data_IF_025709129345
#
_entry.id   IF_025709129345
#
_cell.length_a   1.000
_cell.length_b   1.000
_cell.length_c   1.000
_cell.angle_alpha   90.00
_cell.angle_beta   90.00
_cell.angle_gamma   90.00
#
_symmetry.space_group_name_H-M   'P 1'
#
loop_
_entity.id
_entity.type
_entity.pdbx_description
1 polymer ?
#
# COMPACT_ATOMS: atom_id res chain seq x y z
N UNK A 1 -4.11 -23.37 -21.97
CA UNK A 1 -3.72 -22.30 -21.68
C UNK A 1 -4.28 -22.44 -19.81
N UNK A 2 -5.35 -22.70 -19.21
CA UNK A 2 -5.71 -22.99 -18.03
C UNK A 2 -4.53 -24.13 -17.48
N UNK A 3 -4.28 -25.15 -18.18
CA UNK A 3 -3.33 -26.16 -17.27
C UNK A 3 -1.46 -25.37 -16.80
N UNK A 4 -1.71 -24.52 -18.20
CA UNK A 4 0.03 -24.01 -17.82
C UNK A 4 0.07 -23.27 -16.65
N UNK A 5 -1.49 -22.30 -16.77
CA UNK A 5 -1.14 -20.84 -15.48
C UNK A 5 -1.62 -22.21 -13.92
N UNK A 6 -2.33 -23.25 -13.76
CA UNK A 6 -2.39 -23.83 -12.93
C UNK A 6 -0.64 -24.94 -12.50
N UNK A 7 -0.44 -25.33 -13.47
CA UNK A 7 1.50 -25.71 -13.17
C UNK A 7 2.18 -24.62 -12.73
N UNK A 8 1.88 -23.22 -13.34
CA UNK A 8 2.87 -22.28 -12.59
C UNK A 8 2.06 -21.95 -11.10
N UNK A 9 1.20 -21.67 -10.70
CA UNK A 9 0.49 -21.31 -9.57
C UNK A 9 1.09 -22.67 -8.50
N UNK A 10 0.27 -24.07 -8.77
CA UNK A 10 1.10 -25.19 -8.09
C UNK A 10 2.43 -24.45 -8.17
N UNK A 11 3.30 -24.37 -9.05
CA UNK A 11 5.02 -24.45 -8.71
C UNK A 11 4.90 -23.67 -7.38
N UNK A 12 4.28 -22.40 -7.57
CA UNK A 12 4.45 -20.93 -6.34
C UNK A 12 4.14 -21.80 -5.46
N UNK A 13 2.72 -22.48 -5.32
CA UNK A 13 2.40 -23.09 -3.60
C UNK A 13 3.54 -23.92 -3.01
N UNK A 14 4.20 -24.38 -4.30
CA UNK A 14 5.57 -25.63 -3.58
C UNK A 14 6.14 -24.93 -2.81
N UNK A 15 6.66 -23.56 -3.00
CA UNK A 15 7.38 -22.73 -2.42
C UNK A 15 6.96 -21.85 -1.97
N UNK A 16 5.85 -21.99 -1.43
CA UNK A 16 4.89 -21.38 -0.21
C UNK A 16 4.54 -19.43 -0.36
N UNK A 17 4.59 -19.80 -1.63
CA UNK A 17 3.78 -18.29 -2.33
C UNK A 17 2.85 -18.30 -2.72
N UNK A 18 2.12 -17.43 -2.36
CA UNK A 18 0.49 -17.33 -2.73
C UNK A 18 0.30 -16.19 -4.04
N UNK A 19 -0.49 -16.79 -4.88
CA UNK A 19 -0.51 -16.41 -6.50
C UNK A 19 -1.89 -15.61 -6.61
N UNK A 20 -1.79 -14.74 -7.59
CA UNK A 20 -2.83 -13.87 -7.71
C UNK A 20 -2.81 -13.22 -9.22
N UNK A 21 -3.74 -12.60 -10.03
CA UNK A 21 -4.33 -12.05 -10.98
C UNK A 21 -4.98 -10.78 -10.88
N UNK A 22 -4.31 -10.16 -11.80
CA UNK A 22 -5.08 -8.83 -12.12
C UNK A 22 -5.73 -8.19 -13.15
N UNK A 23 -6.98 -7.88 -13.06
CA UNK A 23 -8.41 -8.21 -13.66
C UNK A 23 -8.28 -6.39 -14.28
N UNK A 24 -8.90 -5.72 -15.15
CA UNK A 24 -9.82 -4.70 -15.82
C UNK A 24 -11.09 -4.94 -15.44
N UNK A 25 -11.60 -4.56 -14.20
CA UNK A 25 -13.06 -5.24 -14.11
C UNK A 25 -13.73 -4.80 -14.80
N UNK A 26 -14.09 -3.58 -14.90
CA UNK A 26 -15.01 -2.93 -15.80
C UNK A 26 -14.89 -2.45 -16.99
N UNK A 27 -13.43 -1.96 -17.34
CA UNK A 27 -12.99 -1.39 -18.36
C UNK A 27 -12.86 -2.18 -19.11
N UNK A 28 -12.58 -2.19 -20.86
CA UNK A 28 -12.37 -2.64 -21.82
C UNK A 28 -11.81 -1.99 -23.04
N UNK A 29 -11.11 -2.01 -23.81
CA UNK A 29 -11.04 -1.67 -25.18
C UNK A 29 -11.34 -2.08 -26.02
N UNK A 30 -12.45 -3.41 -25.49
CA UNK A 30 -12.65 -4.01 -26.83
C UNK A 30 -13.92 -4.89 -27.00
N UNK A 31 -14.30 -4.24 -26.03
CA UNK A 31 -16.25 -5.01 -26.05
C UNK A 31 -16.86 -4.88 -27.45
N UNK A 32 -16.45 -5.79 -28.05
CA UNK A 32 -16.93 -5.87 -29.57
C UNK A 32 -18.94 -5.23 -29.33
N UNK A 33 -19.11 -4.04 -30.86
CA UNK A 33 -20.08 -3.75 -30.65
C UNK A 33 -21.14 -2.72 -29.97
N UNK A 34 -20.36 -2.75 -28.47
CA UNK A 34 -20.96 -1.37 -27.51
C UNK A 34 -22.58 -1.86 -27.19
N UNK A 35 -23.09 -3.06 -27.60
CA UNK A 35 -23.82 -3.61 -26.67
C UNK A 35 -23.95 -3.87 -24.92
N UNK A 36 -22.78 -3.58 -24.47
CA UNK A 36 -22.63 -4.10 -23.00
C UNK A 36 -22.09 -3.71 -22.82
N UNK A 37 -21.75 -2.03 -23.06
CA UNK A 37 -21.34 -0.72 -22.63
C UNK A 37 -22.45 0.09 -21.65
N UNK A 38 -21.84 0.50 -20.54
CA UNK A 38 -22.47 2.12 -19.75
C UNK A 38 -21.87 2.93 -20.52
N UNK A 39 -22.58 3.48 -21.16
CA UNK A 39 -21.93 4.98 -22.14
C UNK A 39 -22.56 6.58 -21.57
N UNK A 40 -21.70 7.18 -21.40
CA UNK A 40 -20.19 7.89 -20.93
C UNK A 40 -20.11 7.68 -20.13
N UNK A 41 -18.77 6.76 -19.39
CA UNK A 41 -17.86 7.00 -18.10
C UNK A 41 -16.99 7.74 -18.54
N UNK A 42 -16.41 8.46 -18.07
CA UNK A 42 -15.20 9.61 -17.67
C UNK A 42 -14.04 8.66 -18.31
N UNK A 43 -13.66 7.65 -18.59
CA UNK A 43 -12.93 6.94 -19.38
C UNK A 43 -13.32 6.12 -20.69
N UNK A 44 -14.46 6.69 -20.99
CA UNK A 44 -14.72 6.16 -22.89
C UNK A 44 -15.73 5.06 -22.90
N UNK A 45 -15.40 4.00 -22.30
CA UNK A 45 -16.92 2.78 -22.07
C UNK A 45 -16.34 2.20 -20.50
N UNK A 46 -17.46 1.64 -20.11
CA UNK A 46 -17.40 0.85 -19.16
C UNK A 46 -18.34 -0.22 -19.43
N UNK A 47 -17.88 -1.74 -18.34
CA UNK A 47 -18.82 -2.76 -18.72
C UNK A 47 -19.91 -2.32 -17.90
N UNK A 48 -21.68 -2.71 -18.36
CA UNK A 48 -22.52 -2.75 -17.43
C UNK A 48 -22.42 -4.19 -16.72
N UNK A 49 -22.40 -4.35 -15.41
CA UNK A 49 -22.83 -5.34 -14.78
C UNK A 49 -24.05 -6.13 -14.61
N UNK A 50 -25.19 -5.63 -14.97
CA UNK A 50 -26.49 -5.23 -15.34
C UNK A 50 -26.62 -6.61 -16.48
N UNK A 51 -25.58 -6.78 -17.54
CA UNK A 51 -25.65 -7.47 -18.92
C UNK A 51 -25.50 -8.63 -18.73
N UNK A 52 -25.98 -9.61 -19.53
CA UNK A 52 -25.80 -11.01 -19.70
C UNK A 52 -24.33 -11.32 -20.29
N UNK A 53 -23.74 -10.57 -20.55
CA UNK A 53 -22.28 -10.60 -20.56
C UNK A 53 -21.42 -10.77 -19.86
N UNK A 54 -22.03 -9.54 -18.79
CA UNK A 54 -21.02 -9.62 -16.89
C UNK A 54 -21.35 -10.95 -16.16
N UNK A 55 -22.59 -11.45 -16.40
CA UNK A 55 -23.10 -12.74 -15.71
C UNK A 55 -22.39 -13.78 -16.15
N UNK A 56 -22.18 -13.87 -17.79
CA UNK A 56 -21.13 -15.12 -18.43
C UNK A 56 -19.48 -14.99 -17.67
N UNK A 57 -19.26 -13.86 -18.11
CA UNK A 57 -17.24 -13.32 -17.60
C UNK A 57 -17.75 -13.58 -16.04
N UNK A 58 -18.27 -12.91 -14.74
CA UNK A 58 -17.92 -13.48 -13.65
C UNK A 58 -18.11 -15.35 -13.35
N UNK A 59 -19.05 -15.50 -14.00
CA UNK A 59 -19.37 -17.24 -14.10
C UNK A 59 -17.64 -18.07 -14.18
N UNK A 60 -17.22 -17.39 -15.43
CA UNK A 60 -16.15 -18.00 -16.60
C UNK A 60 -14.60 -17.33 -15.39
N UNK A 61 -14.66 -16.19 -14.63
CA UNK A 61 -13.44 -15.72 -13.75
C UNK A 61 -13.46 -16.45 -12.64
N UNK A 62 -14.78 -16.95 -11.90
CA UNK A 62 -15.04 -17.84 -10.78
C UNK A 62 -14.57 -19.25 -10.86
N UNK A 63 -15.23 -19.72 -12.32
CA UNK A 63 -14.63 -21.08 -12.45
C UNK A 63 -12.78 -21.20 -12.95
N UNK A 64 -12.64 -20.15 -13.23
CA UNK A 64 -11.19 -20.12 -13.63
C UNK A 64 -10.34 -19.94 -12.62
N UNK A 65 -10.23 -18.96 -11.35
CA UNK A 65 -10.36 -18.82 -10.24
C UNK A 65 -9.93 -20.08 -9.74
N UNK A 66 -10.72 -20.94 -9.36
CA UNK A 66 -11.28 -21.93 -8.24
C UNK A 66 -10.22 -23.08 -9.39
N UNK A 67 -10.35 -23.08 -10.99
CA UNK A 67 -9.63 -24.36 -11.36
C UNK A 67 -7.64 -24.11 -11.45
N UNK A 68 -7.81 -23.07 -11.29
CA UNK A 68 -6.19 -22.95 -11.24
C UNK A 68 -5.53 -22.64 -9.47
N UNK A 69 -6.28 -22.97 -8.42
CA UNK A 69 -6.03 -22.72 -7.52
C UNK A 69 -5.31 -21.34 -7.01
N UNK A 70 -6.33 -19.94 -7.66
CA UNK A 70 -5.70 -18.40 -7.24
C UNK A 70 -6.39 -18.09 -6.16
N UNK A 71 -5.04 -17.72 -5.14
CA UNK A 71 -5.27 -16.52 -3.59
C UNK A 71 -5.54 -15.26 -3.83
N UNK A 72 -5.78 -14.67 -4.60
CA UNK A 72 -5.75 -12.90 -4.59
C UNK A 72 -6.48 -12.75 -5.90
N UNK A 73 -7.14 -11.41 -6.01
CA UNK A 73 -7.57 -11.10 -6.91
C UNK A 73 -7.43 -9.59 -7.02
N UNK A 74 -6.63 -8.80 -7.80
CA UNK A 74 -6.52 -7.57 -7.68
C UNK A 74 -7.25 -6.82 -9.17
N UNK A 75 -8.40 -5.75 -8.68
CA UNK A 75 -9.49 -4.98 -9.28
C UNK A 75 -9.14 -4.01 -9.94
N UNK A 76 -8.77 -3.40 -11.28
CA UNK A 76 -8.77 -2.07 -11.98
C UNK A 76 -10.61 -1.89 -12.11
N UNK A 77 -10.47 -1.02 -11.59
CA UNK A 77 -12.45 -0.91 -10.98
C UNK A 77 -12.22 -1.78 -9.71
N UNK A 78 -13.76 -1.36 -9.23
CA UNK A 78 -14.51 -1.01 -9.73
C UNK A 78 -15.15 0.39 -10.29
N UNK A 79 -15.66 1.13 -10.68
CA UNK A 79 -16.19 2.60 -10.87
C UNK A 79 -17.53 2.44 -11.01
N UNK A 80 -18.27 1.88 -10.83
CA UNK A 80 -19.86 1.26 -10.94
C UNK A 80 -20.71 2.23 -10.46
N UNK A 81 -20.48 3.83 -9.88
CA UNK A 81 -21.08 4.94 -9.92
C UNK A 81 -21.72 5.65 -11.49
N UNK A 82 -21.04 4.72 -12.42
CA UNK A 82 -22.05 5.06 -13.93
C UNK A 82 -22.73 4.47 -14.26
N UNK A 83 -24.13 5.28 -14.54
CA UNK A 83 -25.14 4.54 -15.25
C UNK A 83 -25.04 4.24 -15.85
N UNK A 84 -25.86 3.14 -16.76
CA UNK A 84 -25.62 2.99 -18.38
C UNK A 84 -26.74 2.93 -18.91
N UNK A 85 -26.96 3.72 -19.84
CA UNK A 85 -27.12 4.88 -20.76
C UNK A 85 -28.34 3.62 -21.95
N UNK A 86 -28.62 2.30 -22.00
CA UNK A 86 -29.24 1.15 -22.02
C UNK A 86 -30.11 0.89 -21.02
N UNK A 87 -30.99 0.74 -22.00
CA UNK A 87 -32.73 0.34 -20.72
C UNK A 87 -33.08 -0.98 -21.24
N UNK A 88 -31.86 -1.98 -21.85
CA UNK A 88 -32.38 -2.95 -22.67
C UNK A 88 -31.95 -4.45 -22.07
N UNK A 89 -30.74 -4.14 -20.79
CA UNK A 89 -30.08 -5.00 -20.16
C UNK A 89 -31.05 -6.38 -19.20
N UNK A 90 -30.47 -7.23 -18.77
CA UNK A 90 -31.67 -7.82 -17.96
C UNK A 90 -32.01 -7.65 -16.82
N UNK A 91 -30.77 -7.31 -15.56
CA UNK A 91 -30.84 -6.87 -14.55
C UNK A 91 -31.16 -5.54 -14.40
N UNK A 92 -31.18 -4.72 -14.91
CA UNK A 92 -31.76 -3.35 -14.41
C UNK A 92 -33.45 -2.78 -15.78
N UNK A 93 -34.31 -2.46 -14.94
CA UNK A 93 -35.56 -1.83 -15.71
C UNK A 93 -34.78 -0.04 -16.77
N UNK A 94 -33.62 0.33 -16.37
CA UNK A 94 -33.40 1.68 -17.32
C UNK A 94 -31.98 1.90 -16.44
N UNK A 95 -31.98 3.32 -17.22
CA UNK A 95 -30.74 4.22 -16.98
C UNK A 95 -30.60 4.34 -15.07
N UNK A 96 -31.52 4.91 -14.49
CA UNK A 96 -31.42 5.31 -13.29
C UNK A 96 -31.83 4.44 -11.99
N UNK A 97 -32.01 2.89 -12.15
CA UNK A 97 -31.66 1.89 -11.32
C UNK A 97 -30.17 0.86 -11.81
N UNK A 98 -29.86 1.48 -13.28
CA UNK A 98 -28.12 0.36 -13.73
C UNK A 98 -27.50 0.56 -12.61
N UNK A 99 -27.30 2.03 -12.20
CA UNK A 99 -25.83 2.02 -11.23
C UNK A 99 -25.93 1.39 -9.77
N UNK A 100 -27.25 1.09 -8.93
CA UNK A 100 -27.49 0.31 -7.88
C UNK A 100 -27.11 -1.51 -8.25
N UNK A 101 -27.45 -1.85 -9.66
CA UNK A 101 -27.36 -3.14 -9.96
C UNK A 101 -26.02 -3.35 -10.01
N UNK A 102 -25.38 -2.43 -10.76
CA UNK A 102 -23.45 -2.63 -10.79
C UNK A 102 -23.13 -2.71 -9.24
N UNK A 103 -23.50 -2.03 -8.61
CA UNK A 103 -23.04 -1.85 -7.55
C UNK A 103 -23.26 -3.27 -6.58
N UNK A 104 -24.51 -3.95 -6.51
CA UNK A 104 -24.51 -5.03 -6.23
C UNK A 104 -24.49 -6.69 -6.99
N UNK A 105 -24.33 -6.88 -8.25
CA UNK A 105 -23.81 -7.28 -8.65
C UNK A 105 -22.15 -7.42 -8.54
N UNK A 106 -21.22 -6.43 -8.76
CA UNK A 106 -20.08 -6.29 -7.94
C UNK A 106 -19.61 -6.92 -6.38
N UNK A 107 -21.06 -6.61 -5.38
CA UNK A 107 -20.79 -6.95 -4.00
C UNK A 107 -21.20 -8.21 -3.73
N UNK A 108 -21.87 -9.20 -4.92
CA UNK A 108 -22.06 -10.25 -4.79
C UNK A 108 -20.90 -11.11 -5.37
N UNK A 109 -20.27 -10.86 -6.63
CA UNK A 109 -19.13 -11.01 -7.24
C UNK A 109 -17.90 -11.31 -5.80
N UNK A 110 -18.00 -9.77 -5.22
CA UNK A 110 -16.53 -10.17 -3.64
C UNK A 110 -17.01 -11.19 -2.89
N UNK A 111 -18.41 -11.16 -2.64
CA UNK A 111 -18.72 -12.27 -1.71
C UNK A 111 -18.46 -13.62 -2.22
N UNK A 112 -18.64 -13.98 -3.67
CA UNK A 112 -19.06 -15.54 -3.66
C UNK A 112 -16.75 -15.58 -3.85
N UNK A 113 -16.03 -14.65 -4.18
CA UNK A 113 -14.73 -14.88 -4.37
C UNK A 113 -14.04 -14.94 -3.07
N UNK A 114 -15.00 -13.94 -1.64
CA UNK A 114 -14.52 -13.94 -0.46
C UNK A 114 -14.92 -15.62 0.04
N UNK A 115 -15.89 -16.26 -0.32
CA UNK A 115 -16.56 -17.81 0.14
C UNK A 115 -15.67 -18.84 -0.64
N UNK A 116 -14.74 -18.75 -1.57
CA UNK A 116 -13.68 -19.12 -2.02
C UNK A 116 -12.11 -18.87 -1.84
N UNK A 117 -12.47 -17.89 -0.64
CA UNK A 117 -11.46 -17.62 0.17
C UNK A 117 -10.10 -16.77 -0.60
N UNK A 118 -10.61 -16.17 -1.64
CA UNK A 118 -9.69 -14.88 -2.28
C UNK A 118 -9.50 -14.10 -1.65
N UNK A 119 -7.85 -13.42 -1.54
CA UNK A 119 -7.92 -12.09 -0.83
C UNK A 119 -8.59 -10.97 -2.34
N UNK A 120 -8.60 -9.83 -1.60
CA UNK A 120 -9.32 -8.70 -2.87
C UNK A 120 -8.34 -7.83 -2.54
N UNK A 121 -7.99 -7.45 -3.77
CA UNK A 121 -7.23 -5.80 -3.62
C UNK A 121 -8.59 -4.92 -4.84
N UNK A 122 -8.45 -3.98 -4.21
CA UNK A 122 -9.75 -3.33 -5.27
C UNK A 122 -9.49 -1.27 -4.58
N UNK A 123 -9.37 -0.63 -5.59
CA UNK A 123 -8.88 0.96 -5.51
C UNK A 123 -10.35 1.31 -5.30
N UNK A 124 -11.21 0.85 -4.46
CA UNK A 124 -12.14 1.81 -3.92
C UNK A 124 -12.79 0.86 -2.18
N UNK A 125 -14.07 1.49 -1.88
CA UNK A 125 -13.81 1.20 -0.31
C UNK A 125 -14.84 -0.16 -0.16
N UNK A 126 -14.91 -1.08 -0.56
CA UNK A 126 -15.59 -2.00 -0.59
C UNK A 126 -15.23 -3.26 0.51
N UNK A 127 -14.69 -2.73 1.63
CA UNK A 127 -14.12 -3.50 2.71
C UNK A 127 -15.47 -4.10 3.66
N UNK A 128 -16.71 -3.53 3.25
CA UNK A 128 -17.98 -4.39 4.41
C UNK A 128 -18.25 -5.41 3.01
N UNK A 129 -17.76 -5.33 1.82
CA UNK A 129 -18.33 -6.58 0.84
C UNK A 129 -17.44 -7.69 0.12
N UNK A 130 -16.15 -7.05 0.89
CA UNK A 130 -14.86 -7.98 0.80
C UNK A 130 -13.73 -7.48 -0.18
N UNK A 131 -13.56 -6.56 -0.04
CA UNK A 131 -12.45 -5.85 -0.09
C UNK A 131 -11.73 -5.86 1.02
N UNK A 132 -9.99 -6.10 0.35
CA UNK A 132 -9.14 -6.60 1.99
C UNK A 132 -8.13 -5.04 1.73
N UNK A 133 -7.80 -4.85 0.71
CA UNK A 133 -6.56 -3.59 0.32
C UNK A 133 -7.38 -2.72 -0.62
N UNK A 134 -6.59 -1.43 -0.38
CA UNK A 134 -6.62 -0.48 -1.66
C UNK A 134 -5.33 0.32 -2.04
N UNK A 135 -5.65 0.86 -2.51
CA UNK A 135 -4.55 1.80 -3.37
C UNK A 135 -4.26 3.09 -2.24
N UNK A 136 -2.97 3.94 -1.33
CA UNK A 136 -2.88 4.33 -0.31
C UNK A 136 -2.87 6.04 -1.56
N UNK A 137 -3.26 5.74 -2.55
CA UNK A 137 -3.77 7.35 -2.93
C UNK A 137 -2.94 8.26 -3.96
N UNK A 138 -1.81 7.29 -4.36
CA UNK A 138 -1.19 7.37 -5.45
C UNK A 138 -1.31 7.85 -6.70
N UNK A 139 -1.11 8.81 -7.63
CA UNK A 139 -0.94 8.85 -8.81
C UNK A 139 0.29 8.57 -9.83
N UNK A 140 0.08 7.38 -10.49
CA UNK A 140 1.13 7.30 -10.89
C UNK A 140 2.02 6.93 -12.25
N UNK A 141 1.18 8.16 -12.26
CA UNK A 141 2.19 9.84 -13.16
C UNK A 141 3.92 9.90 -12.40
N UNK A 142 3.85 9.86 -11.14
CA UNK A 142 4.15 10.75 -10.37
C UNK A 142 5.76 9.93 -9.96
N UNK A 143 5.23 8.67 -10.66
CA UNK A 143 6.50 7.33 -10.75
C UNK A 143 7.72 8.13 -11.77
N UNK A 144 7.69 8.84 -12.89
CA UNK A 144 8.23 9.45 -13.86
C UNK A 144 9.25 10.87 -12.82
N UNK A 145 8.50 10.75 -12.27
CA UNK A 145 9.35 12.22 -10.85
C UNK A 145 10.92 11.33 -10.63
N UNK A 146 12.09 12.26 -10.00
CA UNK A 146 12.81 11.75 -9.43
C UNK A 146 12.99 10.90 -8.31
N UNK A 147 14.01 9.76 -7.95
CA UNK A 147 13.86 8.75 -6.81
C UNK A 147 13.37 10.06 -5.43
N UNK A 148 14.34 10.81 -5.23
CA UNK A 148 14.31 11.67 -3.98
C UNK A 148 12.46 12.29 -3.91
N UNK A 149 11.70 12.49 -4.99
CA UNK A 149 10.63 13.17 -4.94
C UNK A 149 9.64 12.03 -5.14
N UNK A 150 10.08 11.05 -5.68
CA UNK A 150 9.23 9.81 -5.36
C UNK A 150 9.09 9.18 -4.09
N UNK A 151 9.75 9.54 -3.40
CA UNK A 151 9.54 8.93 -2.06
C UNK A 151 9.10 10.32 -0.84
N UNK A 152 9.36 11.42 -1.31
CA UNK A 152 8.91 12.16 -0.38
C UNK A 152 6.99 12.71 -0.36
N UNK A 153 6.77 12.43 -2.17
CA UNK A 153 5.41 12.22 -2.73
C UNK A 153 4.74 10.82 -2.13
N UNK A 154 5.53 9.72 -1.74
CA UNK A 154 4.79 8.38 -1.23
C UNK A 154 4.87 8.70 -0.22
N UNK A 155 5.25 9.66 1.24
CA UNK A 155 5.30 9.84 2.65
C UNK A 155 4.24 10.81 2.62
N UNK A 156 3.57 11.68 1.63
CA UNK A 156 2.48 12.27 1.65
C UNK A 156 1.65 11.64 1.41
N UNK A 157 0.96 10.17 0.70
CA UNK A 157 0.27 9.61 0.32
C UNK A 157 0.07 8.79 1.65
N UNK A 158 1.19 8.16 2.45
CA UNK A 158 1.00 7.41 3.21
C UNK A 158 0.26 8.21 4.72
N UNK A 159 1.19 9.72 4.68
CA UNK A 159 0.51 10.66 5.87
C UNK A 159 -0.91 11.10 5.38
N UNK A 160 -1.45 11.21 4.27
CA UNK A 160 -2.88 11.46 3.93
C UNK A 160 -4.32 10.54 4.10
N UNK A 161 -3.22 9.01 3.36
CA UNK A 161 -4.08 8.20 3.37
C UNK A 161 -4.36 7.62 4.39
N UNK A 162 -3.65 7.65 5.71
CA UNK A 162 -3.67 6.59 7.09
C UNK A 162 -4.79 7.45 8.12
N UNK A 163 -5.16 8.89 7.41
CA UNK A 163 -6.10 9.35 8.21
C UNK A 163 -7.64 8.72 7.89
N UNK A 164 -7.55 7.95 7.36
CA UNK A 164 -9.26 7.08 6.74
C UNK A 164 -8.75 5.94 6.98
N UNK A 165 -7.46 4.96 6.84
CA UNK A 165 -7.39 3.79 6.41
C UNK A 165 -6.11 3.44 7.73
N UNK A 166 -6.24 2.24 8.38
CA UNK A 166 -5.08 1.64 8.77
C UNK A 166 -4.36 1.28 7.99
N UNK A 167 -2.98 1.50 8.37
CA UNK A 167 -1.51 0.54 7.28
C UNK A 167 -2.11 -0.50 6.66
N UNK A 168 -2.09 -1.67 7.59
CA UNK A 168 -3.22 -2.61 6.52
C UNK A 168 -4.18 -2.93 5.79
N UNK A 169 -4.76 -1.76 6.05
CA UNK A 169 -5.87 -1.80 5.14
C UNK A 169 -5.30 -1.26 3.79
N UNK A 170 -4.43 -0.42 3.26
CA UNK A 170 -3.91 0.06 2.06
C UNK A 170 -2.29 -0.52 1.94
N UNK A 171 -1.94 -0.60 0.51
CA UNK A 171 -0.78 -0.60 -0.52
C UNK A 171 -0.56 1.15 -1.05
N UNK A 172 0.87 0.96 -1.40
CA UNK A 172 1.23 1.96 -2.19
C UNK A 172 2.16 1.29 -3.16
N UNK A 173 2.16 0.92 -4.44
CA UNK A 173 2.93 0.25 -5.59
C UNK A 173 4.87 0.91 -5.21
N UNK A 174 5.50 0.15 -5.46
CA UNK A 174 7.11 0.34 -5.39
C UNK A 174 7.47 -0.01 -6.96
N UNK A 175 7.75 1.02 -8.02
CA UNK A 175 8.03 0.75 -9.56
C UNK A 175 9.48 0.67 -9.36
N UNK A 176 9.93 -0.61 -9.54
CA UNK A 176 11.73 -0.78 -9.91
C UNK A 176 11.83 -0.14 -11.43
N UNK A 177 11.26 -1.11 -12.02
CA UNK A 177 11.69 0.00 -13.80
C UNK A 177 11.10 0.46 -14.12
N UNK A 178 11.66 1.21 -15.33
CA UNK A 178 10.69 2.64 -15.77
C UNK A 178 9.11 2.23 -15.85
N UNK A 179 8.07 3.21 -15.51
CA UNK A 179 7.05 3.37 -16.09
C UNK A 179 6.62 4.90 -16.78
N UNK A 180 5.90 4.71 -17.44
CA UNK A 180 5.23 6.22 -17.97
C UNK A 180 6.00 6.82 -19.15
N UNK A 181 7.15 5.79 -19.17
CA UNK A 181 8.61 6.79 -19.98
C UNK A 181 9.10 7.47 -19.02
N UNK A 182 9.32 6.72 -17.54
CA UNK A 182 10.04 7.82 -16.69
C UNK A 182 11.78 7.34 -17.45
N UNK A 183 12.69 8.41 -16.54
CA UNK A 183 13.85 8.12 -17.05
C UNK A 183 14.88 7.89 -16.37
N UNK A 184 16.29 7.64 -16.39
CA UNK A 184 17.35 7.11 -15.80
C UNK A 184 16.61 7.96 -14.51
N UNK A 185 16.57 8.87 -13.57
CA UNK A 185 16.35 9.44 -12.67
C UNK A 185 15.18 9.08 -11.92
N UNK A 186 14.48 8.19 -12.57
CA UNK A 186 13.00 7.99 -11.79
C UNK A 186 13.21 6.23 -11.93
N UNK A 187 14.36 5.66 -12.40
CA UNK A 187 14.10 4.32 -11.93
C UNK A 187 15.14 3.88 -11.12
N UNK A 188 14.61 2.82 -10.36
CA UNK A 188 15.35 1.91 -9.09
C UNK A 188 16.41 1.20 -9.73
N UNK A 189 16.29 -0.17 -10.65
CA UNK A 189 17.17 -0.60 -11.07
C UNK A 189 18.12 -0.18 -11.89
N UNK A 190 19.44 -0.66 -11.85
CA UNK A 190 19.65 -1.40 -11.31
C UNK A 190 19.38 -1.00 -9.48
N UNK A 191 19.22 -2.01 -8.77
CA UNK A 191 19.10 -1.98 -7.12
C UNK A 191 20.76 -1.31 -6.80
N UNK A 192 21.46 -2.14 -6.70
CA UNK A 192 22.96 -2.37 -6.35
C UNK A 192 23.43 -0.73 -6.45
N UNK A 193 23.04 -0.15 -7.69
CA UNK A 193 23.53 1.52 -8.10
C UNK A 193 22.57 2.36 -7.49
N UNK A 194 21.80 2.21 -6.78
CA UNK A 194 20.50 2.70 -6.39
C UNK A 194 20.21 2.46 -4.85
N UNK A 195 21.41 1.65 -4.10
CA UNK A 195 21.15 0.39 -2.84
C UNK A 195 20.30 2.24 -1.72
N UNK A 196 21.26 3.05 -1.34
CA UNK A 196 20.98 3.96 -0.76
C UNK A 196 19.55 4.82 -0.89
N UNK A 197 18.81 5.03 -2.25
CA UNK A 197 17.49 5.23 -2.16
C UNK A 197 16.55 3.93 -2.12
N UNK A 198 17.13 2.80 -2.66
CA UNK A 198 16.02 1.55 -2.25
C UNK A 198 15.94 1.28 -0.68
N UNK A 199 16.63 1.40 0.31
CA UNK A 199 16.77 1.35 1.63
C UNK A 199 16.07 1.80 2.07
N UNK A 200 16.06 3.58 1.72
CA UNK A 200 15.58 4.54 2.60
C UNK A 200 13.85 4.35 2.30
N UNK A 201 13.13 4.20 0.68
CA UNK A 201 11.74 3.60 0.47
C UNK A 201 11.64 2.38 1.16
N UNK A 202 12.13 1.09 1.45
CA UNK A 202 12.15 0.14 2.07
C UNK A 202 11.77 0.25 3.90
N UNK A 203 12.51 1.42 4.30
CA UNK A 203 12.24 1.91 5.41
C UNK A 203 11.47 2.54 5.47
N UNK A 204 10.59 3.22 4.73
CA UNK A 204 9.78 4.26 4.50
C UNK A 204 8.48 3.09 4.63
N UNK A 205 8.25 2.87 4.00
CA UNK A 205 6.99 1.52 3.84
C UNK A 205 6.98 0.61 4.62
N UNK A 206 8.28 -0.37 4.99
CA UNK A 206 8.11 -1.20 6.50
C UNK A 206 7.95 -0.63 7.24
N UNK A 207 8.83 0.46 7.69
CA UNK A 207 8.67 1.54 8.91
C UNK A 207 6.91 2.65 8.87
N UNK A 208 6.51 2.62 7.70
CA UNK A 208 4.84 2.73 8.26
C UNK A 208 3.70 1.75 8.21
N UNK A 209 4.22 0.67 8.44
CA UNK A 209 3.21 -0.83 7.86
C UNK A 209 2.55 -0.64 6.93
N UNK A 210 2.79 -0.03 5.71
CA UNK A 210 2.36 -0.35 4.23
C UNK A 210 3.38 -1.48 3.70
N UNK A 211 2.61 -2.55 3.23
CA UNK A 211 3.26 -3.71 2.73
C UNK A 211 2.96 -3.25 0.95
N UNK A 212 4.32 -2.91 0.68
CA UNK A 212 4.47 -2.37 -0.96
C UNK A 212 4.15 -3.15 -2.10
N UNK A 213 3.51 -2.87 -3.17
CA UNK A 213 3.55 -3.73 -4.23
C UNK A 213 4.59 -3.58 -5.49
N UNK A 214 5.41 -4.14 -5.20
CA UNK A 214 6.78 -4.53 -6.17
C UNK A 214 6.48 -4.60 -7.43
N UNK A 215 6.94 -3.37 -8.43
CA UNK A 215 6.48 -3.80 -9.87
C UNK A 215 8.01 -3.85 -10.29
N UNK A 216 8.72 -4.87 -10.60
CA UNK A 216 9.86 -4.65 -11.50
C UNK A 216 10.06 -6.55 -11.80
N UNK A 217 11.14 -7.03 -11.85
CA UNK A 217 11.25 -8.35 -12.18
C UNK A 217 11.96 -9.16 -11.35
N UNK A 218 12.37 -8.60 -10.15
CA UNK A 218 13.15 -9.08 -8.69
C UNK A 218 12.86 -7.96 -8.04
N UNK A 219 13.53 -8.63 -6.63
CA UNK A 219 13.60 -7.75 -5.71
C UNK A 219 15.09 -7.20 -5.30
N UNK A 220 15.72 -8.09 -5.93
CA UNK A 220 17.08 -7.63 -5.25
C UNK A 220 18.38 -8.31 -6.09
N UNK A 221 19.33 -7.63 -6.88
CA UNK A 221 20.19 -7.90 -7.83
C UNK A 221 21.38 -8.69 -7.64
N UNK A 222 21.86 -8.01 -5.76
CA UNK A 222 23.48 -8.84 -5.54
C UNK A 222 22.81 -8.96 -3.73
N UNK A 223 23.86 -9.91 -3.55
CA UNK A 223 24.12 -9.65 -2.31
C UNK A 223 24.20 -9.09 -1.13
N UNK A 224 24.02 -7.62 -1.55
CA UNK A 224 24.09 -6.38 -0.49
C UNK A 224 22.67 -6.07 -0.92
N UNK A 225 22.01 -5.87 -2.23
CA UNK A 225 20.40 -5.54 -1.97
C UNK A 225 19.88 -6.72 -1.84
N UNK A 226 19.98 -8.07 -1.62
CA UNK A 226 19.84 -9.09 -0.67
C UNK A 226 19.60 -8.51 0.42
N UNK A 227 20.49 -8.18 1.23
CA UNK A 227 21.06 -8.37 2.65
C UNK A 227 20.19 -7.44 3.34
N UNK A 228 19.59 -6.00 2.43
CA UNK A 228 19.59 -5.07 2.62
C UNK A 228 17.69 -5.18 2.80
N UNK A 229 17.20 -5.58 1.90
CA UNK A 229 15.90 -6.30 1.74
C UNK A 229 15.33 -7.08 3.07
N UNK A 230 16.25 -8.15 3.24
CA UNK A 230 16.31 -9.12 4.10
C UNK A 230 16.67 -8.06 5.65
N UNK A 231 16.97 -7.36 5.73
CA UNK A 231 16.66 -6.82 6.75
C UNK A 231 15.52 -5.68 7.14
N UNK A 232 15.06 -5.42 6.05
CA UNK A 232 13.66 -4.87 6.29
C UNK A 232 12.94 -5.88 6.76
N UNK A 233 12.58 -6.81 6.22
CA UNK A 233 12.11 -7.98 6.52
C UNK A 233 11.86 -8.08 7.86
N UNK A 234 12.79 -8.45 8.31
CA UNK A 234 13.14 -8.78 9.68
C UNK A 234 12.89 -7.84 10.39
N UNK A 235 13.31 -6.41 10.40
CA UNK A 235 12.66 -5.19 11.04
C UNK A 235 11.39 -5.35 11.16
N UNK A 236 10.39 -5.20 10.72
CA UNK A 236 8.54 -5.72 10.01
C UNK A 236 8.60 -6.91 11.20
N UNK A 237 8.92 -8.24 10.81
CA UNK A 237 8.62 -8.78 11.64
C UNK A 237 8.87 -8.87 12.82
N UNK A 238 9.89 -8.25 13.34
CA UNK A 238 10.45 -8.20 14.87
C UNK A 238 8.84 -6.75 15.61
N UNK A 239 9.31 -6.07 14.69
CA UNK A 239 8.29 -4.77 15.33
C UNK A 239 7.22 -4.82 14.91
N UNK A 240 6.55 -6.25 14.06
CA UNK A 240 4.76 -6.13 13.71
C UNK A 240 3.63 -5.78 14.14
N UNK A 241 3.43 -5.62 15.75
CA UNK A 241 2.56 -5.34 16.41
C UNK A 241 2.52 -3.81 15.93
N UNK A 242 3.37 -3.10 16.42
CA UNK A 242 3.28 -1.76 16.61
C UNK A 242 3.09 -1.20 15.30
N UNK A 243 4.06 -1.89 14.15
CA UNK A 243 3.51 -1.33 12.96
C UNK A 243 2.23 -1.78 12.29
N UNK A 244 1.74 -2.38 12.92
CA UNK A 244 0.12 -3.20 12.78
C UNK A 244 -0.73 -2.44 13.07
N UNK A 245 -0.29 -1.37 14.28
CA UNK A 245 -0.64 -0.30 15.19
C UNK A 245 -1.41 0.66 14.66
N UNK A 246 -2.24 1.94 14.53
CA UNK A 246 -2.88 2.75 14.69
C UNK A 246 -1.13 4.36 14.34
N UNK A 247 -1.90 4.76 13.44
CA UNK A 247 -0.71 6.30 13.19
C UNK A 247 -0.96 7.43 13.86
N UNK A 248 -0.08 7.91 15.09
CA UNK A 248 0.20 9.46 14.90
C UNK A 248 0.54 10.06 13.69
N UNK A 249 -0.45 11.14 13.29
CA UNK A 249 -0.03 12.07 12.54
C UNK A 249 1.15 13.23 13.15
N UNK A 250 2.45 13.68 13.47
CA UNK A 250 3.21 14.05 13.69
C UNK A 250 4.04 15.13 12.86
N UNK A 251 4.16 15.09 11.75
CA UNK A 251 4.44 16.21 11.00
C UNK A 251 4.21 15.85 9.41
N UNK A 252 3.63 16.72 8.61
CA UNK A 252 3.43 16.32 7.37
C UNK A 252 4.48 16.30 6.43
N UNK A 253 4.74 15.60 5.73
CA UNK A 253 5.82 15.67 4.41
C UNK A 253 5.98 16.97 3.71
N UNK A 254 6.37 17.93 3.92
CA UNK A 254 6.59 19.00 3.31
C UNK A 254 8.19 19.34 2.30
N UNK A 255 8.95 18.23 2.34
CA UNK A 255 10.17 18.91 1.68
C UNK A 255 11.12 20.14 2.59
N UNK A 256 10.95 20.59 3.54
CA UNK A 256 11.24 21.64 4.34
C UNK A 256 12.43 21.59 5.25
N UNK A 257 11.85 20.24 5.95
CA UNK A 257 12.51 20.18 7.41
C UNK A 257 12.00 18.68 7.65
N UNK A 258 12.55 17.78 8.95
CA UNK A 258 11.94 16.71 9.05
C UNK A 258 11.02 16.94 8.89
N UNK A 259 10.61 15.27 8.49
CA UNK A 259 9.13 15.13 8.93
C UNK A 259 8.72 13.59 9.42
N UNK A 260 7.35 13.53 10.10
CA UNK A 260 7.57 12.40 11.61
C UNK A 260 6.04 11.83 11.39
N UNK A 261 6.23 10.59 11.16
CA UNK A 261 4.83 9.60 11.53
C UNK A 261 5.77 8.72 13.04
N UNK A 262 3.97 8.44 13.54
CA UNK A 262 4.66 7.56 14.53
C UNK A 262 3.54 6.39 14.51
N UNK A 263 3.94 5.20 15.11
CA UNK A 263 2.83 4.29 15.27
C UNK A 263 2.77 4.51 17.11
N UNK A 264 1.16 4.32 17.41
CA UNK A 264 1.13 4.26 18.97
C UNK A 264 0.52 2.83 19.44
N UNK A 265 0.57 2.68 20.44
CA UNK A 265 -0.23 1.33 21.17
C UNK A 265 -0.20 1.21 22.67
N UNK A 266 -1.21 1.68 23.49
CA UNK A 266 -0.91 1.50 25.22
C UNK A 266 -0.99 0.19 25.46
N UNK A 267 -1.19 -0.88 24.60
CA UNK A 267 -1.30 -2.75 25.60
C UNK A 267 -0.05 -3.32 25.48
N UNK A 268 0.66 -2.65 24.36
CA UNK A 268 2.09 -3.27 23.33
C UNK A 268 3.13 -3.29 24.90
N UNK A 269 4.21 -3.80 24.17
CA UNK A 269 5.82 -3.27 25.11
C UNK A 269 6.03 -2.56 24.46
N UNK A 270 6.33 -2.64 23.10
CA UNK A 270 6.71 -1.68 21.93
C UNK A 270 5.46 -0.08 22.30
N UNK A 271 5.37 0.67 22.94
CA UNK A 271 4.46 1.60 23.04
C UNK A 271 4.32 2.69 21.97
N UNK A 272 5.41 2.87 21.14
CA UNK A 272 5.39 3.85 20.17
C UNK A 272 6.88 3.38 19.13
N UNK A 273 6.63 3.76 18.15
CA UNK A 273 7.79 3.49 16.63
C UNK A 273 7.65 4.49 16.05
N UNK A 274 8.46 5.70 16.56
CA UNK A 274 7.87 6.87 15.37
C UNK A 274 9.57 6.43 14.32
N UNK A 275 9.17 7.19 12.98
CA UNK A 275 10.26 7.42 12.09
C UNK A 275 10.39 9.05 11.96
N UNK A 276 11.57 9.79 11.49
CA UNK A 276 11.94 10.69 11.37
C UNK A 276 12.73 10.83 9.92
N UNK A 277 12.36 11.81 9.18
CA UNK A 277 12.85 11.48 8.27
C UNK A 277 13.73 13.12 7.65
N UNK A 278 14.57 13.23 7.43
CA UNK A 278 15.69 14.39 7.15
C UNK A 278 15.51 14.37 4.65
N UNK A 279 14.09 15.45 4.44
CA UNK A 279 14.32 15.59 2.91
C UNK A 279 15.17 16.31 2.88
N UNK A 280 16.02 16.96 3.20
CA UNK A 280 16.64 18.10 3.05
C UNK A 280 18.51 17.51 2.65
N UNK A 281 18.86 18.49 1.62
CA UNK A 281 20.53 18.02 1.26
C UNK A 281 21.42 18.65 2.65
N UNK A 282 20.95 19.18 3.80
CA UNK A 282 21.79 19.32 4.70
C UNK A 282 21.29 18.12 6.15
N UNK A 283 22.54 18.18 6.71
CA UNK A 283 22.43 17.11 7.87
C UNK A 283 21.89 18.26 8.58
N UNK A 284 20.61 17.56 9.50
CA UNK A 284 19.42 18.67 10.45
C UNK A 284 19.88 17.83 11.86
N UNK A 285 20.30 18.72 12.65
CA UNK A 285 20.11 18.68 14.24
C UNK A 285 19.07 19.20 14.80
N UNK A 286 18.25 19.09 15.71
CA UNK A 286 17.13 19.88 16.30
C UNK A 286 16.74 18.83 17.39
N UNK A 287 15.96 19.20 18.35
CA UNK A 287 15.13 18.30 19.54
C UNK A 287 13.69 18.28 18.72
N UNK A 288 13.60 17.07 18.17
CA UNK A 288 12.03 16.46 17.99
C UNK A 288 10.98 16.36 19.04
N UNK A 289 10.10 16.84 19.06
CA UNK A 289 9.23 16.26 20.16
C UNK A 289 8.02 15.38 20.13
N UNK A 290 8.12 14.51 20.20
CA UNK A 290 6.80 13.31 20.02
C UNK A 290 6.04 13.23 20.75
N UNK A 291 4.66 13.46 20.41
CA UNK A 291 3.41 13.37 21.24
C UNK A 291 2.99 11.67 21.93
N UNK A 292 3.27 11.22 23.18
CA UNK A 292 3.36 10.40 23.67
C UNK A 292 1.93 10.16 24.57
N UNK A 293 1.10 10.47 24.49
CA UNK A 293 -0.62 10.48 24.75
C UNK A 293 -1.10 9.21 24.60
N UNK A 294 -1.72 8.61 23.81
CA UNK A 294 -1.93 7.21 23.06
C UNK A 294 -0.86 6.01 23.39
N UNK A 295 0.47 6.60 23.71
CA UNK A 295 1.24 5.47 24.23
C UNK A 295 0.71 4.79 25.87
N UNK A 296 0.00 5.60 26.40
CA UNK A 296 -0.41 5.52 27.89
C UNK A 296 0.41 5.65 28.53
N UNK A 297 1.90 5.89 28.34
CA UNK A 297 3.31 6.59 29.09
C UNK A 297 2.85 7.67 30.05
N UNK A 298 3.06 8.14 31.04
CA UNK A 298 2.83 9.36 31.90
C UNK A 298 3.91 10.04 32.37
N UNK A 299 5.13 9.38 32.74
CA UNK A 299 6.10 9.93 33.38
C UNK A 299 7.60 10.43 32.89
N UNK A 300 8.06 8.99 32.57
CA UNK A 300 8.71 8.74 32.14
C UNK A 300 8.88 7.83 30.67
N UNK A 301 9.85 7.74 29.69
CA UNK A 301 9.69 6.62 28.40
C UNK A 301 10.87 6.12 28.28
N UNK A 302 11.21 4.87 28.09
CA UNK A 302 12.50 4.23 27.65
C UNK A 302 12.72 4.76 25.74
N UNK A 303 13.62 5.39 25.34
CA UNK A 303 13.67 6.18 24.19
C UNK A 303 15.22 5.09 23.64
N UNK A 304 15.40 4.60 22.47
CA UNK A 304 15.94 3.97 21.57
C UNK A 304 15.89 4.95 19.73
N UNK A 305 17.35 5.53 20.05
CA UNK A 305 17.65 6.27 18.39
C UNK A 305 18.23 5.48 17.68
N UNK A 306 17.65 4.45 16.83
CA UNK A 306 18.07 3.90 15.72
C UNK A 306 18.35 4.29 14.00
N UNK A 307 19.14 3.82 13.28
CA UNK A 307 19.51 3.78 11.85
C UNK A 307 19.18 2.96 11.24
N UNK A 308 19.36 2.42 10.01
CA UNK A 308 18.94 1.61 9.78
C UNK A 308 17.78 0.69 9.90
N UNK A 309 18.15 -0.71 9.95
CA UNK A 309 16.82 -1.95 10.11
C UNK A 309 17.01 -2.56 11.58
N UNK A 310 17.87 -1.88 12.20
CA UNK A 310 18.59 -2.77 13.52
C UNK A 310 18.85 -2.02 14.45
N UNK A 311 17.81 -2.13 15.88
CA UNK A 311 18.67 -1.60 17.26
C UNK A 311 20.00 -1.86 17.29
N UNK A 312 20.29 -0.42 17.53
CA UNK A 312 21.80 -0.18 17.30
C UNK A 312 21.80 0.71 18.38
N UNK A 313 21.01 1.60 18.53
CA UNK A 313 20.78 2.74 19.22
C UNK A 313 21.19 2.50 20.70
N UNK A 314 21.81 3.43 21.88
CA UNK A 314 21.59 3.54 23.35
C UNK A 314 20.53 3.90 23.49
N UNK A 315 19.79 2.96 24.80
CA UNK A 315 18.75 2.96 25.46
C UNK A 315 18.50 4.72 26.64
N UNK A 316 18.00 5.45 26.18
CA UNK A 316 17.65 6.59 27.16
C UNK A 316 16.27 6.87 27.57
N UNK A 317 16.33 7.46 29.09
CA UNK A 317 15.62 7.59 29.77
C UNK A 317 14.67 8.46 29.62
N UNK A 318 13.82 9.55 29.52
CA UNK A 318 13.38 10.91 29.35
C UNK A 318 12.00 11.06 30.02
N UNK A 319 12.09 12.32 30.79
CA UNK A 319 11.01 12.42 31.33
C UNK A 319 9.85 13.09 30.49
N UNK A 320 8.52 12.83 30.47
CA UNK A 320 7.14 13.21 29.87
C UNK A 320 6.82 14.90 30.26
N UNK A 321 6.52 15.90 29.43
CA UNK A 321 6.26 16.61 29.53
C UNK A 321 4.73 16.57 30.43
N UNK A 322 3.63 17.82 30.69
CA UNK A 322 2.41 17.57 31.76
C UNK A 322 1.13 17.40 30.31
N UNK A 323 1.59 17.41 28.65
CA UNK A 323 1.11 17.60 27.45
C UNK A 323 1.37 15.83 27.00
N UNK A 324 2.30 15.00 27.95
CA UNK A 324 2.42 14.14 27.74
C UNK A 324 3.56 13.46 26.71
N UNK A 325 3.98 15.03 26.17
CA UNK A 325 5.46 14.59 24.84
C UNK A 325 6.65 14.70 25.66
N UNK A 326 7.72 14.47 24.88
CA UNK A 326 8.98 13.90 25.14
C UNK A 326 9.62 14.41 23.41
N UNK A 327 11.14 15.08 24.36
CA UNK A 327 11.69 15.78 23.92
C UNK A 327 13.46 14.73 23.41
N UNK A 328 12.96 14.38 21.95
CA UNK A 328 14.62 13.70 21.59
C UNK A 328 15.53 14.84 20.95
N UNK A 329 16.58 14.18 21.41
CA UNK A 329 17.78 15.35 20.38
C UNK A 329 18.14 14.26 19.32
N UNK A 330 17.67 14.59 18.09
CA UNK A 330 18.45 13.84 16.63
C UNK A 330 19.37 14.54 15.75
N UNK A 331 20.40 13.87 15.13
CA UNK A 331 21.19 14.22 14.28
C UNK A 331 20.58 13.73 13.11
N UNK A 332 20.67 14.02 12.19
CA UNK A 332 19.92 12.73 10.62
C UNK A 332 20.79 13.83 9.65
N UNK A 333 21.39 12.87 9.14
CA UNK A 333 22.25 13.38 7.73
C UNK A 333 21.29 13.12 6.62
N UNK A 334 21.50 14.10 5.88
CA UNK A 334 20.77 14.36 4.34
C UNK A 334 20.18 13.52 3.53
N UNK A 335 18.59 13.61 3.12
CA UNK A 335 18.21 12.47 2.68
C UNK A 335 17.96 11.50 3.92
N UNK A 336 18.34 11.45 5.04
CA UNK A 336 18.29 10.29 6.30
C UNK A 336 17.12 10.13 6.72
N UNK A 337 17.10 9.01 7.90
CA UNK A 337 15.88 9.17 8.92
C UNK A 337 16.70 8.72 10.00
N UNK A 338 16.14 8.52 10.99
CA UNK A 338 15.83 7.83 12.38
C UNK A 338 15.21 6.82 12.36
N UNK A 339 14.52 5.97 13.53
CA UNK A 339 13.79 5.43 13.94
C UNK A 339 13.33 5.26 15.12
N UNK A 340 12.51 5.72 16.15
CA UNK A 340 12.60 5.88 17.26
C UNK A 340 11.71 4.97 18.26
N UNK A 341 12.25 3.85 18.90
CA UNK A 341 11.93 2.67 19.92
C UNK A 341 10.90 3.35 20.90
N UNK A 342 9.99 3.39 21.28
CA UNK A 342 9.14 4.00 22.48
C UNK A 342 8.54 2.91 23.75
N UNK A 343 9.37 2.41 24.59
CA UNK A 343 9.20 1.75 25.92
C UNK A 343 8.74 2.73 27.18
N UNK A 344 7.86 1.15 27.99
CA UNK A 344 7.79 2.14 29.70
C UNK A 344 9.06 2.41 30.26
#
# INVERSE_FOLDING_TARGET
YIARIKSDFEYAHSRGIKTGAYILFCSSRSYGSGEHDAAPAAYGRSLCLGSAYAETYFKQLLDFMKEVGQDCLETDGPYHGYRCEKTTHPLHEGRDDSWRVNWEQQEKFYRLCMDDGIYIITPDWYYASGGRKMPMGYKEANWTLPRAQQSLVARQNIYDGTWWRTPSMAYHALPLTPVYGGGADSTMEPLSDHLDAYDRVLAQYFGMGIMACYRGYRLYDTAETQAVVAGWVDFYRRHQAILDSDIIHVRRPDGRGLDCMMHANASLKEKGLAFIWNPTEDTVQQTFELPLYYTGLKDTAKITVNTGSSESGDVAVYPLDRDYRVKVPVSIEAHGYVWVLIEP
#
